data_IF_964051387722
#
_entry.id   IF_964051387722
#
_cell.length_a   1.000
_cell.length_b   1.000
_cell.length_c   1.000
_cell.angle_alpha   90.00
_cell.angle_beta   90.00
_cell.angle_gamma   90.00
#
_symmetry.space_group_name_H-M   'P 1'
#
loop_
_entity.id
_entity.type
_entity.pdbx_description
1 polymer ?
#
# COMPACT_ATOMS: atom_id res chain seq x y z
N UNK A 1 -33.33 -34.21 20.77
CA UNK A 1 -32.91 -34.70 20.19
C UNK A 1 -32.55 -34.16 18.88
N UNK A 2 -32.93 -33.21 18.06
CA UNK A 2 -32.21 -32.79 16.44
C UNK A 2 -31.18 -32.27 16.72
N UNK A 3 -30.83 -31.10 17.70
CA UNK A 3 -28.94 -30.47 17.84
C UNK A 3 -28.18 -31.61 17.79
N UNK A 4 -28.28 -32.64 17.94
CA UNK A 4 -26.81 -33.97 18.49
C UNK A 4 -26.47 -34.36 17.17
N UNK A 5 -27.12 -34.14 15.85
CA UNK A 5 -26.70 -34.89 14.78
C UNK A 5 -26.29 -34.12 13.74
N UNK A 6 -25.72 -32.64 13.81
CA UNK A 6 -24.87 -31.73 13.68
C UNK A 6 -23.51 -31.68 14.20
N UNK A 7 -22.86 -33.29 13.41
CA UNK A 7 -21.63 -33.16 14.04
C UNK A 7 -21.10 -31.70 13.87
N UNK A 8 -20.15 -31.23 14.82
CA UNK A 8 -19.40 -29.88 14.25
C UNK A 8 -18.14 -30.15 12.91
N UNK A 9 -18.52 -29.71 12.03
CA UNK A 9 -18.25 -29.55 10.60
C UNK A 9 -16.57 -29.40 11.17
N UNK A 10 -14.91 -30.22 11.07
CA UNK A 10 -14.15 -29.78 11.32
C UNK A 10 -13.65 -28.27 10.82
N UNK A 11 -12.84 -27.48 11.33
CA UNK A 11 -12.41 -25.99 10.75
C UNK A 11 -11.70 -26.50 9.41
N UNK A 12 -11.35 -25.36 8.33
CA UNK A 12 -11.03 -25.65 6.82
C UNK A 12 -10.05 -25.71 7.26
N UNK A 13 -8.86 -26.39 6.40
CA UNK A 13 -7.66 -26.34 6.40
C UNK A 13 -7.13 -24.84 5.89
N UNK A 14 -6.04 -24.51 6.68
CA UNK A 14 -5.40 -23.41 6.69
C UNK A 14 -5.55 -22.80 4.95
N UNK A 15 -4.67 -23.20 4.31
CA UNK A 15 -4.75 -22.65 2.77
C UNK A 15 -6.30 -22.72 2.08
N UNK A 16 -7.23 -23.58 2.68
CA UNK A 16 -8.55 -23.14 2.34
C UNK A 16 -9.31 -21.88 3.15
N UNK A 17 -8.91 -21.85 3.87
CA UNK A 17 -9.40 -20.56 4.90
C UNK A 17 -9.16 -19.46 4.55
N UNK A 18 -7.67 -19.50 4.26
CA UNK A 18 -6.64 -18.21 3.77
C UNK A 18 -7.29 -17.52 2.17
N UNK A 19 -7.07 -18.45 1.50
CA UNK A 19 -7.97 -18.66 -0.16
C UNK A 19 -9.35 -17.89 0.49
N UNK A 20 -10.16 -18.16 0.92
CA UNK A 20 -11.72 -17.89 1.08
C UNK A 20 -11.64 -16.01 1.68
N UNK A 21 -10.52 -16.12 2.92
CA UNK A 21 -10.25 -14.83 3.19
C UNK A 21 -9.61 -13.74 2.01
N UNK A 22 -8.85 -14.36 1.25
CA UNK A 22 -8.00 -13.54 0.22
C UNK A 22 -9.56 -13.24 -0.92
N UNK A 23 -10.33 -14.05 -1.09
CA UNK A 23 -11.49 -13.75 -1.96
C UNK A 23 -12.18 -12.40 -1.41
N UNK A 24 -12.92 -12.53 -0.32
CA UNK A 24 -13.09 -11.68 0.31
C UNK A 24 -12.51 -10.38 0.15
N UNK A 25 -11.40 -9.96 0.05
CA UNK A 25 -10.52 -8.43 -0.41
C UNK A 25 -11.21 -7.73 -1.35
N UNK A 26 -11.50 -8.41 -2.28
CA UNK A 26 -12.47 -7.75 -3.51
C UNK A 26 -13.57 -6.98 -2.96
N UNK A 27 -14.42 -7.04 -2.03
CA UNK A 27 -15.38 -6.73 -1.42
C UNK A 27 -14.72 -5.37 -0.36
N UNK A 28 -13.44 -5.49 0.12
CA UNK A 28 -13.35 -4.74 1.21
C UNK A 28 -13.25 -3.35 0.61
N UNK A 29 -13.70 -2.45 1.56
CA UNK A 29 -13.67 -1.01 1.07
C UNK A 29 -12.12 -0.34 1.15
N UNK A 30 -11.44 -0.50 2.07
CA UNK A 30 -10.12 -0.18 2.25
C UNK A 30 -8.89 -0.67 1.49
N UNK A 31 -9.53 -1.94 0.90
CA UNK A 31 -8.19 -2.61 -0.11
C UNK A 31 -8.59 -1.90 -1.13
N UNK A 32 -9.91 -1.74 -1.69
CA UNK A 32 -10.51 -1.12 -2.82
C UNK A 32 -10.07 -0.10 -3.45
N UNK A 33 -9.45 1.34 -1.82
CA UNK A 33 -8.93 2.50 -1.86
C UNK A 33 -7.27 2.38 -1.79
N UNK A 34 -6.98 1.39 -1.15
CA UNK A 34 -5.45 0.73 -1.30
C UNK A 34 -4.96 0.38 -2.73
N UNK A 35 -5.71 -0.07 -3.17
CA UNK A 35 -5.19 -0.61 -4.85
C UNK A 35 -5.21 1.07 -5.84
N UNK A 36 -6.38 1.79 -5.72
CA UNK A 36 -6.36 3.13 -6.05
C UNK A 36 -5.40 3.95 -5.99
N UNK A 37 -4.96 4.13 -4.82
CA UNK A 37 -3.95 4.85 -4.17
C UNK A 37 -3.04 4.13 -4.87
N UNK A 38 -2.24 2.89 -5.05
CA UNK A 38 -1.06 2.44 -5.48
C UNK A 38 -1.29 3.04 -6.95
N UNK A 39 -2.20 2.67 -7.50
CA UNK A 39 -2.54 3.48 -9.01
C UNK A 39 -2.22 4.61 -9.68
N UNK A 40 -3.09 5.18 -8.73
CA UNK A 40 -2.60 6.88 -8.68
C UNK A 40 -1.41 7.33 -8.94
N UNK A 41 -0.69 6.46 -7.78
CA UNK A 41 0.75 6.81 -7.16
C UNK A 41 1.76 6.65 -8.68
N UNK A 42 1.47 4.85 -9.49
CA UNK A 42 2.13 4.82 -10.14
C UNK A 42 1.41 5.91 -11.47
N UNK A 43 0.34 6.31 -11.79
CA UNK A 43 0.56 7.18 -12.42
C UNK A 43 0.63 8.14 -12.96
N UNK A 44 0.74 8.98 -11.39
CA UNK A 44 1.14 10.21 -11.02
C UNK A 44 2.70 10.42 -11.35
N UNK A 45 3.33 9.12 -10.82
CA UNK A 45 4.96 9.15 -10.82
C UNK A 45 5.11 9.21 -12.32
N UNK A 46 4.70 8.26 -13.19
CA UNK A 46 5.13 8.60 -14.49
C UNK A 46 4.84 9.50 -15.18
N UNK A 47 3.47 10.61 -15.14
CA UNK A 47 3.20 11.82 -16.00
C UNK A 47 4.45 12.68 -15.38
N UNK A 48 4.52 12.78 -14.16
CA UNK A 48 5.67 13.45 -13.67
C UNK A 48 7.05 13.27 -14.16
N UNK A 49 7.12 12.43 -14.73
CA UNK A 49 8.64 11.37 -15.43
C UNK A 49 8.53 12.32 -16.73
N UNK A 50 7.44 12.18 -17.53
CA UNK A 50 7.52 12.86 -18.80
C UNK A 50 7.70 14.31 -19.01
N UNK A 51 7.35 15.21 -17.54
CA UNK A 51 6.98 17.01 -17.43
C UNK A 51 8.16 16.65 -17.45
N UNK A 52 9.31 16.15 -16.77
CA UNK A 52 10.76 16.70 -16.29
C UNK A 52 11.86 16.25 -17.44
N UNK A 53 11.01 15.31 -18.50
CA UNK A 53 12.24 15.16 -19.93
C UNK A 53 13.49 14.07 -19.10
N UNK A 54 13.32 13.80 -17.83
CA UNK A 54 14.27 13.27 -17.22
C UNK A 54 14.11 11.59 -16.73
N UNK A 55 13.56 10.84 -17.61
CA UNK A 55 12.98 9.29 -17.98
C UNK A 55 14.65 8.47 -18.07
N UNK A 56 14.96 8.25 -17.12
CA UNK A 56 15.79 7.22 -16.76
C UNK A 56 14.93 5.51 -16.50
N UNK A 57 15.30 4.95 -17.44
CA UNK A 57 14.39 3.80 -17.35
C UNK A 57 14.49 2.64 -15.95
N UNK A 58 15.71 3.00 -15.70
CA UNK A 58 16.30 2.15 -13.78
C UNK A 58 15.18 2.84 -13.19
N UNK A 59 15.08 3.93 -12.81
CA UNK A 59 13.97 4.54 -11.76
C UNK A 59 12.86 4.28 -12.16
N UNK A 60 12.26 4.51 -13.58
CA UNK A 60 10.82 3.92 -13.48
C UNK A 60 10.55 2.18 -13.36
N UNK A 61 11.34 1.66 -13.71
CA UNK A 61 11.39 -0.03 -13.01
C UNK A 61 11.43 0.11 -11.54
N UNK A 62 12.38 0.35 -10.91
CA UNK A 62 12.57 0.72 -9.58
C UNK A 62 11.50 1.13 -8.79
N UNK A 63 11.13 1.84 -9.19
CA UNK A 63 9.34 2.56 -8.73
C UNK A 63 8.21 1.37 -8.85
N UNK A 64 8.61 0.51 -10.00
CA UNK A 64 6.95 -0.49 -10.38
C UNK A 64 7.31 -1.29 -9.63
N UNK A 65 8.63 -1.68 -9.19
CA UNK A 65 9.10 -2.79 -8.49
C UNK A 65 8.42 -2.33 -6.82
N UNK A 66 8.78 -1.21 -6.63
CA UNK A 66 8.50 -1.34 -4.52
C UNK A 66 7.61 -1.21 -4.93
N UNK A 67 6.28 -0.67 -6.02
CA UNK A 67 4.70 -0.66 -5.39
C UNK A 67 4.38 -1.89 -5.82
N UNK A 68 5.05 -2.84 -6.47
CA UNK A 68 4.38 -4.25 -6.60
C UNK A 68 4.72 -4.66 -5.30
N UNK A 69 6.03 -4.86 -5.09
CA UNK A 69 6.56 -5.54 -3.38
C UNK A 69 5.77 -5.05 -2.20
N UNK A 70 4.90 -3.96 -2.29
CA UNK A 70 4.10 -3.58 -1.41
C UNK A 70 2.66 -3.61 -1.43
N UNK A 71 2.42 -4.06 -2.74
CA UNK A 71 0.88 -4.31 -3.06
C UNK A 71 1.15 -5.84 -2.78
N UNK A 72 1.82 -7.02 -3.33
CA UNK A 72 2.18 -8.43 -2.90
C UNK A 72 1.93 -8.68 -0.97
N UNK A 73 2.97 -7.75 -0.73
CA UNK A 73 2.83 -7.90 1.01
C UNK A 73 2.03 -7.35 1.49
N UNK A 74 0.57 -6.59 1.28
CA UNK A 74 -0.44 -5.89 1.41
C UNK A 74 -1.39 -6.92 1.36
N UNK A 75 -1.49 -7.43 -0.10
CA UNK A 75 -2.39 -8.69 -0.43
C UNK A 75 -2.47 -10.06 0.16
N UNK A 76 -1.36 -10.38 0.48
CA UNK A 76 -0.79 -11.61 1.17
C UNK A 76 -1.14 -11.35 2.89
N UNK A 77 -1.03 -10.65 3.07
CA UNK A 77 -0.35 -10.49 4.87
C UNK A 77 -2.13 -9.97 5.44
N UNK A 78 -2.59 -9.06 4.63
CA UNK A 78 -4.02 -8.80 5.49
C UNK A 78 -4.68 -10.19 5.40
N UNK A 79 -5.06 -11.17 4.56
CA UNK A 79 -6.06 -12.61 5.09
C UNK A 79 -5.35 -13.39 6.13
N UNK A 80 -3.94 -13.02 6.14
CA UNK A 80 -3.52 -13.97 7.73
C UNK A 80 -4.01 -12.95 8.93
N UNK A 81 -3.88 -11.66 8.82
CA UNK A 81 -4.16 -11.16 10.24
C UNK A 81 -5.78 -11.12 10.41
N UNK A 82 -6.40 -11.05 9.13
CA UNK A 82 -7.99 -11.13 9.22
C UNK A 82 -8.04 -12.69 9.68
N UNK A 83 -7.49 -13.96 9.46
CA UNK A 83 -7.17 -15.27 10.08
C UNK A 83 -7.30 -15.36 11.38
N UNK A 84 -6.63 -14.21 12.00
CA UNK A 84 -5.52 -14.19 13.33
C UNK A 84 -6.79 -13.40 14.14
N UNK A 85 -7.67 -12.90 13.63
CA UNK A 85 -9.21 -12.08 13.99
C UNK A 85 -8.25 -10.69 14.59
N UNK A 86 -7.27 -10.32 14.23
CA UNK A 86 -6.64 -9.13 14.27
C UNK A 86 -7.02 -8.05 13.27
N UNK A 87 -8.20 -7.73 12.94
CA UNK A 87 -9.24 -7.27 11.71
C UNK A 87 -8.46 -5.52 12.13
N UNK A 88 -9.01 -4.89 13.45
CA UNK A 88 -7.85 -3.60 13.69
C UNK A 88 -6.85 -3.30 13.22
N UNK A 89 -5.61 -4.32 13.82
CA UNK A 89 -4.52 -4.01 13.20
C UNK A 89 -4.25 -4.17 11.89
N UNK A 90 -4.79 -4.92 11.01
CA UNK A 90 -5.13 -5.09 9.40
C UNK A 90 -5.42 -4.48 8.70
N UNK A 91 -6.31 -3.44 9.29
CA UNK A 91 -6.81 -2.46 8.80
C UNK A 91 -6.10 -1.21 9.30
N UNK A 92 -5.72 -1.07 10.18
CA UNK A 92 -4.54 0.25 10.66
C UNK A 92 -3.01 0.07 9.87
N UNK A 93 -3.17 -1.05 9.55
CA UNK A 93 -1.30 -1.52 8.72
C UNK A 93 -2.10 -0.69 7.41
N UNK A 94 -2.98 -1.76 6.87
CA UNK A 94 -3.57 -1.23 5.71
C UNK A 94 -3.89 0.34 5.18
N UNK A 95 -4.19 1.12 6.16
CA UNK A 95 -4.56 2.38 6.10
C UNK A 95 -3.62 3.57 6.48
N UNK A 96 -2.09 2.77 7.49
CA UNK A 96 -1.14 3.83 7.29
C UNK A 96 -0.26 3.52 5.62
N UNK A 97 -0.14 2.53 5.07
CA UNK A 97 0.22 2.32 3.91
C UNK A 97 -0.46 3.31 2.85
N UNK A 98 -1.60 3.36 3.11
CA UNK A 98 -2.80 4.44 2.18
C UNK A 98 -2.17 5.69 2.04
N UNK A 99 -1.79 5.78 3.81
CA UNK A 99 -1.23 7.26 3.78
C UNK A 99 0.14 7.58 3.16
N UNK A 100 0.73 6.49 3.01
CA UNK A 100 2.39 6.63 2.37
C UNK A 100 1.69 6.73 0.96
N UNK A 101 0.81 6.36 0.27
CA UNK A 101 0.95 6.80 -1.24
C UNK A 101 -0.08 7.90 -1.51
N UNK A 102 -0.80 8.57 -0.37
CA UNK A 102 -1.09 9.68 -0.58
C UNK A 102 -0.47 10.57 -0.41
N UNK A 103 0.80 10.46 0.27
CA UNK A 103 2.14 11.26 0.22
C UNK A 103 2.75 11.82 -0.82
N UNK A 104 2.94 9.93 -1.74
CA UNK A 104 3.93 10.05 -2.99
C UNK A 104 2.91 10.90 -4.13
N UNK A 105 1.58 10.55 -4.12
CA UNK A 105 0.71 11.18 -5.11
C UNK A 105 1.35 12.47 -4.99
N UNK A 106 0.93 13.54 -3.93
CA UNK A 106 1.39 14.81 -3.15
C UNK A 106 2.92 15.17 -3.91
N UNK A 107 3.41 14.70 -3.79
CA UNK A 107 4.66 15.14 -3.82
C UNK A 107 5.12 15.23 -5.40
N UNK A 108 4.55 13.84 -6.31
CA UNK A 108 4.47 13.86 -7.58
C UNK A 108 3.42 15.04 -7.96
N UNK A 109 2.82 15.55 -7.63
CA UNK A 109 1.69 16.64 -7.98
C UNK A 109 2.24 18.14 -7.68
N UNK A 110 2.85 17.75 -6.56
CA UNK A 110 3.65 19.54 -6.13
C UNK A 110 4.87 19.30 -7.23
N UNK A 111 5.83 18.54 -7.31
CA UNK A 111 6.81 18.87 -8.19
C UNK A 111 6.55 18.75 -10.07
N UNK A 112 5.17 18.81 -10.23
CA UNK A 112 4.68 18.80 -11.38
C UNK A 112 4.29 20.43 -11.20
N UNK A 113 4.29 21.30 -10.55
CA UNK A 113 3.94 22.79 -10.51
C UNK A 113 2.57 22.51 -10.07
N UNK A 114 1.73 21.81 -10.11
CA UNK A 114 0.24 21.43 -9.44
C UNK A 114 0.15 21.68 -7.99
N UNK A 115 -1.10 23.10 -7.94
CA UNK A 115 -0.74 23.92 -6.77
C UNK A 115 -1.93 22.72 -5.18
N UNK A 116 -0.29 22.62 -4.65
CA UNK A 116 -0.91 21.78 -3.23
C UNK A 116 -1.27 22.64 -1.90
N UNK A 117 -1.87 22.31 -0.76
CA UNK A 117 -2.14 22.91 0.31
C UNK A 117 -0.57 23.44 0.99
N UNK A 118 -0.42 24.41 1.79
CA UNK A 118 1.25 24.90 1.79
C UNK A 118 1.34 23.84 3.23
N UNK A 119 0.12 23.55 4.18
CA UNK A 119 0.36 22.62 5.45
C UNK A 119 0.51 21.25 5.21
N UNK A 120 0.39 20.81 3.53
CA UNK A 120 0.50 19.38 3.61
C UNK A 120 2.16 19.65 2.82
N UNK A 121 2.57 20.42 2.18
CA UNK A 121 3.79 20.67 1.90
C UNK A 121 5.01 20.60 2.64
N UNK A 122 4.60 21.63 3.74
CA UNK A 122 5.81 21.74 5.23
C UNK A 122 5.65 20.31 6.23
N UNK A 123 5.00 19.27 6.10
CA UNK A 123 5.39 18.28 6.70
C UNK A 123 5.65 16.95 5.80
N UNK A 124 5.22 16.89 4.02
CA UNK A 124 5.65 15.93 3.58
C UNK A 124 7.95 15.97 3.14
N UNK A 125 7.74 17.60 3.10
CA UNK A 125 9.28 17.95 2.91
C UNK A 125 10.00 17.24 4.44
N UNK A 126 9.58 17.86 5.39
CA UNK A 126 10.35 17.32 6.59
C UNK A 126 10.61 16.26 6.50
N UNK A 127 9.79 15.04 6.14
CA UNK A 127 9.66 13.41 6.22
C UNK A 127 10.48 13.05 4.96
N UNK A 128 10.35 13.49 4.05
CA UNK A 128 11.47 13.35 3.16
C UNK A 128 13.19 13.77 3.50
N UNK A 129 12.64 14.78 3.83
CA UNK A 129 14.70 15.37 4.18
C UNK A 129 15.01 14.12 5.59
N UNK A 130 14.19 13.92 6.65
CA UNK A 130 14.52 12.64 7.58
C UNK A 130 14.60 11.58 6.79
N UNK A 131 14.15 11.07 6.24
CA UNK A 131 14.59 10.18 5.24
C UNK A 131 15.87 9.80 4.70
N UNK A 132 16.18 10.89 4.23
CA UNK A 132 17.44 11.19 3.29
C UNK A 132 18.47 11.17 4.15
N UNK A 133 18.35 12.15 5.28
CA UNK A 133 19.34 12.03 6.24
C UNK A 133 19.61 10.99 7.05
N UNK A 134 19.27 10.28 7.24
CA UNK A 134 19.14 8.70 7.65
C UNK A 134 19.53 7.39 6.98
N UNK A 135 20.18 7.33 5.43
CA UNK A 135 20.33 6.82 4.59
C UNK A 135 21.82 6.69 4.71
N UNK A 136 22.05 5.55 4.49
CA UNK A 136 23.93 5.08 5.09
C UNK A 136 24.75 6.56 4.53
N UNK A 137 25.36 7.08 5.42
CA UNK A 137 26.55 7.78 4.49
C UNK A 137 27.23 7.13 3.81
N UNK A 138 27.45 7.33 2.79
CA UNK A 138 28.08 6.38 1.40
C UNK A 138 29.79 7.32 1.86
N UNK A 139 30.55 6.44 2.59
CA UNK A 139 32.60 7.09 2.66
C UNK A 139 32.82 7.19 1.76
N UNK A 140 33.36 8.17 1.56
CA UNK A 140 33.92 8.39 0.60
C UNK A 140 35.31 7.72 0.06
#
# INVERSE_FOLDING_TARGET
MFHALMGAVPPPPFHLAYILKFQSLVDNKFIFVYVWAVMGDIMTGFVKSLTHKSTNSTKGLNGLFKHAALMLLILTLYPVLDLLEWNAMADTFLSFYILFYVVSIVENLGQMGIPVPAWVKRYLYKLSDEYNEQGPKGGK
#
